data_IF_805001351842
#
_entry.id   IF_805001351842
#
_cell.length_a   1.000
_cell.length_b   1.000
_cell.length_c   1.000
_cell.angle_alpha   90.00
_cell.angle_beta   90.00
_cell.angle_gamma   90.00
#
_symmetry.space_group_name_H-M   'P 1'
#
loop_
_entity.id
_entity.type
_entity.pdbx_description
1 polymer ?
#
# COMPACT_ATOMS: atom_id res chain seq x y z
N UNK A 1 15.11 -5.26 -12.93
CA UNK A 1 14.90 -3.68 -13.00
C UNK A 1 13.79 -3.23 -11.80
N UNK A 2 13.85 -2.67 -11.35
CA UNK A 2 12.61 -1.92 -10.49
C UNK A 2 11.82 -1.39 -11.26
N UNK A 3 11.07 -1.79 -11.65
CA UNK A 3 10.03 -1.57 -12.92
C UNK A 3 8.71 -0.68 -12.61
N UNK A 4 8.17 -0.92 -11.37
CA UNK A 4 6.83 -0.48 -10.39
C UNK A 4 7.00 0.38 -9.53
N UNK A 5 6.15 1.04 -9.58
CA UNK A 5 5.92 2.21 -8.40
C UNK A 5 5.06 1.68 -7.10
N UNK A 6 5.17 1.17 -6.53
CA UNK A 6 4.11 0.62 -4.97
C UNK A 6 3.81 1.75 -4.34
N UNK A 7 2.56 1.79 -4.30
CA UNK A 7 1.98 2.49 -2.91
C UNK A 7 1.89 1.46 -1.74
N UNK A 8 2.39 1.84 -0.73
CA UNK A 8 2.52 1.34 0.51
C UNK A 8 1.80 2.39 1.79
N UNK A 9 1.51 2.03 3.08
CA UNK A 9 0.38 2.78 3.66
C UNK A 9 -0.31 2.09 4.36
N UNK A 10 -1.10 2.88 5.97
CA UNK A 10 -2.27 2.10 6.49
C UNK A 10 -3.13 2.09 5.58
N UNK A 11 -4.49 1.80 6.10
CA UNK A 11 -6.10 1.99 5.71
C UNK A 11 -6.19 3.00 5.88
N UNK A 12 -7.23 3.97 4.91
CA UNK A 12 -7.58 5.22 4.39
C UNK A 12 -6.32 6.17 4.60
N UNK A 13 -5.11 5.58 4.07
CA UNK A 13 -4.00 6.23 3.43
C UNK A 13 -4.28 7.12 1.65
N UNK A 14 -4.90 6.83 1.56
CA UNK A 14 -5.22 6.93 -0.29
C UNK A 14 -4.72 6.61 -1.43
N UNK A 15 -4.27 5.48 -0.83
CA UNK A 15 -3.42 4.41 -2.12
C UNK A 15 -4.13 3.80 -3.03
N UNK A 16 -5.65 3.29 -3.12
CA UNK A 16 -6.11 2.69 -4.37
C UNK A 16 -6.71 4.32 -5.08
N UNK A 17 -6.84 5.46 -4.17
CA UNK A 17 -7.20 6.50 -5.11
C UNK A 17 -6.13 6.93 -5.80
N UNK A 18 -5.14 7.33 -5.27
CA UNK A 18 -3.83 7.89 -5.71
C UNK A 18 -3.31 7.08 -6.53
N UNK A 19 -3.29 5.50 -6.58
CA UNK A 19 -2.81 5.15 -7.61
C UNK A 19 -3.55 5.06 -8.81
N UNK A 20 -5.26 5.10 -8.87
CA UNK A 20 -5.67 5.33 -9.82
C UNK A 20 -5.61 6.23 -10.52
N UNK A 21 -5.47 7.31 -10.09
CA UNK A 21 -5.47 9.04 -10.32
C UNK A 21 -3.95 9.05 -11.11
N UNK A 22 -2.65 8.30 -10.18
CA UNK A 22 -1.45 8.16 -11.08
C UNK A 22 -1.23 7.68 -12.02
N UNK A 23 -2.34 6.17 -12.10
CA UNK A 23 -1.91 5.07 -13.28
C UNK A 23 -2.32 6.58 -14.67
N UNK A 24 -3.24 7.18 -14.54
CA UNK A 24 -3.53 8.30 -15.87
C UNK A 24 -2.63 9.47 -16.44
N UNK A 25 -2.16 9.56 -15.17
CA UNK A 25 -1.05 10.39 -15.26
C UNK A 25 0.60 9.90 -15.96
N UNK A 26 0.63 8.98 -15.10
CA UNK A 26 2.04 8.21 -15.85
C UNK A 26 1.62 6.69 -17.26
N UNK A 27 0.21 6.88 -17.17
CA UNK A 27 0.21 6.11 -18.80
C UNK A 27 0.35 4.73 -18.38
N UNK A 28 0.56 4.25 -16.96
CA UNK A 28 0.43 2.83 -16.45
C UNK A 28 -0.50 1.87 -16.04
N UNK A 29 -0.40 0.69 -15.90
CA UNK A 29 -1.79 0.20 -14.99
C UNK A 29 -1.42 0.22 -13.98
N UNK A 30 -2.79 -0.06 -13.40
CA UNK A 30 -2.53 -0.11 -11.98
C UNK A 30 -3.33 -1.43 -11.14
N UNK A 31 -3.04 -2.07 -9.95
CA UNK A 31 -3.26 -3.06 -9.63
C UNK A 31 -3.20 -2.94 -7.73
N UNK A 32 -3.97 -3.72 -7.30
CA UNK A 32 -4.88 -3.27 -6.03
C UNK A 32 -4.60 -4.84 -5.62
N UNK A 33 -3.09 -5.32 -4.31
CA UNK A 33 -3.18 -6.37 -4.40
C UNK A 33 -3.94 -7.22 -3.83
N UNK A 34 -4.93 -6.73 -3.10
CA UNK A 34 -6.45 -7.15 -2.21
C UNK A 34 -7.09 -7.45 -2.89
N UNK A 35 -7.45 -6.91 -4.07
CA UNK A 35 -8.33 -7.21 -5.33
C UNK A 35 -7.87 -8.37 -6.21
N UNK A 36 -6.97 -8.70 -6.40
CA UNK A 36 -6.19 -9.79 -7.21
C UNK A 36 -7.02 -10.93 -5.61
N UNK A 37 -5.78 -10.80 -4.61
CA UNK A 37 -6.14 -11.96 -3.63
C UNK A 37 -7.55 -12.48 -3.81
N UNK A 38 -8.97 -11.39 -3.83
CA UNK A 38 -9.65 -11.78 -4.09
C UNK A 38 -10.52 -12.16 -5.02
N UNK A 39 -10.07 -11.71 -5.98
CA UNK A 39 -10.75 -12.72 -7.49
C UNK A 39 -9.84 -13.84 -7.89
N UNK A 40 -8.64 -13.99 -6.91
CA UNK A 40 -7.98 -15.44 -7.17
C UNK A 40 -8.64 -16.26 -6.09
N UNK A 41 -8.93 -16.23 -4.66
CA UNK A 41 -9.62 -16.79 -3.86
C UNK A 41 -11.29 -16.73 -3.96
N UNK A 42 -11.96 -16.07 -5.13
CA UNK A 42 -13.27 -16.14 -5.12
C UNK A 42 -13.96 -15.53 -3.79
N UNK A 43 -13.27 -15.09 -2.57
CA UNK A 43 -13.87 -14.95 -1.75
C UNK A 43 -12.96 -13.36 -1.06
N UNK A 44 -13.76 -12.34 -0.21
CA UNK A 44 -13.44 -11.33 0.24
C UNK A 44 -12.19 -11.20 1.20
N UNK A 45 -11.48 -10.31 1.49
CA UNK A 45 -10.27 -10.04 2.73
C UNK A 45 -11.08 -11.40 3.99
N UNK A 46 -12.05 -10.07 4.11
CA UNK A 46 -13.29 -10.37 5.27
C UNK A 46 -13.80 -12.01 5.90
N UNK A 47 -13.45 -12.61 4.69
CA UNK A 47 -14.45 -13.92 4.24
C UNK A 47 -13.03 -14.73 4.37
N UNK A 48 -12.01 -14.63 4.00
CA UNK A 48 -10.55 -14.87 4.20
C UNK A 48 -9.61 -15.08 5.53
N UNK A 49 -10.16 -14.24 6.04
CA UNK A 49 -9.70 -13.52 7.68
C UNK A 49 -10.95 -14.52 8.67
N UNK A 50 -11.87 -15.02 8.11
CA UNK A 50 -13.02 -15.73 8.96
C UNK A 50 -12.86 -16.90 8.96
N UNK A 51 -12.46 -17.34 7.62
CA UNK A 51 -12.60 -19.36 7.60
C UNK A 51 -11.31 -19.41 7.69
N UNK A 52 -10.03 -18.36 7.10
CA UNK A 52 -8.50 -19.14 7.03
C UNK A 52 -7.33 -18.43 8.02
N UNK A 53 -7.93 -17.01 8.37
CA UNK A 53 -7.21 -16.79 9.47
C UNK A 53 -6.32 -15.82 9.11
N UNK A 54 -5.48 -14.70 9.50
CA UNK A 54 -4.85 -14.10 9.51
C UNK A 54 -3.33 -14.61 8.82
N UNK A 55 -3.00 -16.09 9.16
CA UNK A 55 -1.92 -15.93 8.76
C UNK A 55 -1.74 -16.96 7.51
N UNK A 56 -3.00 -17.30 7.30
CA UNK A 56 -3.03 -17.18 5.33
C UNK A 56 -3.68 -16.58 4.92
N UNK A 57 -4.28 -15.65 5.45
CA UNK A 57 -3.94 -14.29 4.14
C UNK A 57 -2.50 -13.92 4.13
N UNK A 58 -1.69 -13.58 5.33
CA UNK A 58 -0.49 -13.33 5.04
C UNK A 58 0.66 -13.63 4.19
N UNK A 59 0.19 -15.49 3.95
CA UNK A 59 0.77 -16.19 2.50
C UNK A 59 0.35 -15.84 1.57
N UNK A 60 -0.78 -15.30 1.25
CA UNK A 60 -1.55 -15.31 0.12
C UNK A 60 -0.98 -13.59 -0.40
N UNK A 61 -0.75 -12.87 0.47
CA UNK A 61 -0.27 -11.56 0.66
C UNK A 61 1.08 -11.62 -0.45
N UNK A 62 2.32 -13.18 0.35
CA UNK A 62 4.04 -13.34 -0.57
C UNK A 62 3.51 -14.08 -1.65
N UNK A 63 2.39 -14.49 -1.85
CA UNK A 63 2.60 -15.74 -2.95
C UNK A 63 1.91 -14.54 -4.02
N UNK A 64 0.72 -13.61 -4.02
CA UNK A 64 0.95 -12.59 -5.03
C UNK A 64 2.11 -11.28 -5.26
N UNK A 65 2.13 -10.85 -4.36
CA UNK A 65 3.82 -10.41 -4.25
C UNK A 65 4.94 -11.30 -5.70
N UNK A 66 5.20 -12.40 -4.88
CA UNK A 66 6.24 -13.12 -5.71
C UNK A 66 5.66 -13.70 -7.68
N UNK A 67 4.38 -13.36 -7.66
CA UNK A 67 3.26 -13.13 -8.70
C UNK A 67 3.68 -12.77 -9.58
N UNK A 68 3.29 -11.38 -8.91
CA UNK A 68 3.67 -9.97 -9.58
C UNK A 68 5.61 -9.88 -10.02
N UNK A 69 6.32 -10.51 -9.35
CA UNK A 69 7.53 -10.12 -9.77
C UNK A 69 7.78 -10.90 -10.61
N UNK A 70 7.51 -12.16 -10.73
CA UNK A 70 7.43 -13.34 -11.93
C UNK A 70 7.40 -12.80 -13.33
N UNK A 71 6.15 -12.11 -13.66
CA UNK A 71 5.07 -11.13 -14.38
C UNK A 71 6.05 -10.17 -14.80
N UNK A 72 6.72 -9.37 -14.16
CA UNK A 72 7.86 -8.84 -14.62
C UNK A 72 6.95 -7.40 -15.32
N UNK A 73 5.71 -7.05 -15.13
CA UNK A 73 4.59 -5.65 -15.44
C UNK A 73 5.25 -4.59 -15.02
N UNK A 74 5.18 -3.60 -15.92
CA UNK A 74 5.32 -2.33 -15.32
C UNK A 74 4.23 -1.60 -15.05
N UNK A 75 3.91 -1.79 -13.67
CA UNK A 75 2.79 -0.76 -13.12
C UNK A 75 2.96 -0.26 -11.83
N UNK A 76 1.68 0.52 -11.77
CA UNK A 76 1.56 1.03 -10.11
C UNK A 76 0.53 0.09 -9.21
N UNK A 77 0.91 -0.28 -7.97
CA UNK A 77 0.93 -1.48 -7.66
C UNK A 77 0.19 -0.62 -5.98
N UNK A 78 -1.23 -0.98 -5.46
CA UNK A 78 -1.06 -0.64 -4.68
C UNK A 78 -1.35 -1.59 -3.38
N UNK A 79 -0.92 -1.70 -2.06
CA UNK A 79 -0.45 -2.76 -1.26
C UNK A 79 -1.81 -2.63 -0.31
N UNK A 80 -2.32 -4.19 0.46
CA UNK A 80 -2.82 -4.54 1.46
C UNK A 80 -1.94 -3.51 2.67
N UNK A 81 -2.86 -2.77 3.77
CA UNK A 81 -1.98 -2.25 4.90
C UNK A 81 -1.21 -3.04 5.57
N UNK A 82 -0.92 -4.38 5.30
CA UNK A 82 -0.66 -5.13 6.25
C UNK A 82 0.58 -6.09 5.85
N UNK A 83 0.56 -6.16 4.67
CA UNK A 83 1.75 -6.28 3.74
C UNK A 83 3.29 -6.23 3.67
N UNK A 84 3.45 -5.38 4.26
CA UNK A 84 5.35 -4.80 4.60
C UNK A 84 5.74 -5.65 6.10
N UNK A 85 4.48 -6.12 7.05
CA UNK A 85 4.59 -6.31 8.13
C UNK A 85 5.93 -7.39 7.83
N UNK A 86 5.60 -8.87 6.96
CA UNK A 86 6.42 -9.70 7.08
C UNK A 86 7.82 -8.76 6.37
N UNK A 87 8.90 -9.79 6.62
CA UNK A 87 10.41 -9.38 6.81
C UNK A 87 10.38 -9.95 4.93
N UNK A 88 10.22 -10.94 4.87
CA UNK A 88 9.85 -11.80 3.29
C UNK A 88 9.19 -10.90 2.60
N UNK A 89 8.18 -10.18 2.48
CA UNK A 89 7.42 -9.20 1.93
C UNK A 89 8.08 -7.73 1.68
N UNK A 90 9.12 -7.34 2.28
CA UNK A 90 10.12 -6.21 2.37
C UNK A 90 10.69 -6.61 1.32
N UNK A 91 11.59 -7.67 1.25
CA UNK A 91 12.53 -8.11 0.20
C UNK A 91 11.95 -8.32 -0.77
N UNK A 92 10.66 -8.86 -1.33
CA UNK A 92 10.19 -8.65 -2.49
C UNK A 92 10.12 -7.41 -2.62
N UNK A 93 9.24 -6.74 -1.70
CA UNK A 93 9.06 -5.30 -2.26
C UNK A 93 9.95 -4.70 -3.13
N UNK A 94 11.46 -4.35 -2.40
CA UNK A 94 12.25 -3.96 -2.47
C UNK A 94 13.19 -4.12 -3.92
N UNK A 95 12.99 -5.87 -4.38
CA UNK A 95 13.11 -6.19 -5.64
C UNK A 95 11.89 -6.25 -6.69
N UNK A 96 10.70 -5.45 -6.34
CA UNK A 96 9.24 -5.49 -7.48
C UNK A 96 9.45 -4.37 -7.98
N UNK A 97 9.59 -2.95 -7.22
CA UNK A 97 9.58 -1.76 -7.44
C UNK A 97 10.24 -0.57 -6.90
N UNK A 98 9.71 0.56 -6.91
CA UNK A 98 10.32 1.74 -6.25
C UNK A 98 8.71 1.82 -4.89
N UNK A 99 9.30 2.08 -3.93
CA UNK A 99 8.58 1.65 -2.72
C UNK A 99 8.13 3.19 -2.07
N UNK A 100 6.76 3.26 -2.27
CA UNK A 100 6.38 5.00 -2.18
C UNK A 100 5.54 4.94 -0.91
N UNK A 101 5.40 5.35 0.36
CA UNK A 101 5.16 5.18 1.51
C UNK A 101 4.06 6.51 1.53
N UNK A 102 2.77 6.25 1.66
CA UNK A 102 1.81 7.45 1.45
C UNK A 102 1.68 7.24 3.41
N UNK A 103 2.14 8.50 3.88
CA UNK A 103 2.60 8.91 5.04
C UNK A 103 1.43 9.77 5.89
N UNK A 104 0.31 9.29 6.72
CA UNK A 104 -0.76 9.96 7.30
C UNK A 104 -0.93 9.72 8.89
N UNK A 105 -1.23 11.18 9.33
CA UNK A 105 -1.49 11.03 10.62
C UNK A 105 -3.03 10.19 11.59
N UNK A 106 -2.86 9.69 12.19
CA UNK A 106 -3.87 8.74 12.95
C UNK A 106 -5.40 9.47 13.07
N UNK A 107 -5.28 10.50 13.32
CA UNK A 107 -6.45 11.45 12.94
C UNK A 107 -6.81 11.56 12.04
N UNK A 108 -6.26 12.17 10.80
CA UNK A 108 -6.93 11.97 9.69
C UNK A 108 -7.35 10.38 9.13
N UNK A 109 -6.61 9.77 9.55
CA UNK A 109 -7.26 8.27 9.45
C UNK A 109 -8.57 7.76 10.12
N UNK A 110 -8.45 8.33 10.81
CA UNK A 110 -9.97 8.50 12.11
C UNK A 110 -11.03 8.77 10.83
N UNK A 111 -10.41 10.30 10.48
CA UNK A 111 -11.70 10.94 10.28
C UNK A 111 -11.94 10.58 8.59
N UNK A 112 -11.45 9.71 7.99
CA UNK A 112 -11.47 9.11 6.69
C UNK A 112 -12.94 8.42 6.26
N UNK A 113 -12.34 7.24 8.07
CA UNK A 113 -13.06 5.84 7.98
C UNK A 113 -14.16 5.71 9.04
N UNK A 114 -14.00 6.55 9.45
CA UNK A 114 -15.01 6.69 10.72
C UNK A 114 -16.76 6.86 10.55
N UNK A 115 -17.05 6.53 9.50
CA UNK A 115 -18.53 6.03 8.53
C UNK A 115 -18.52 5.02 7.69
N UNK A 116 -17.30 3.95 7.68
CA UNK A 116 -17.43 3.03 7.00
C UNK A 116 -17.50 1.77 8.33
N UNK A 117 -18.79 1.31 8.23
CA UNK A 117 -19.19 0.48 8.95
C UNK A 117 -18.86 -0.79 8.29
N UNK A 118 -17.65 -1.27 7.42
CA UNK A 118 -17.34 -2.42 6.81
C UNK A 118 -16.21 -2.72 7.68
N UNK A 119 -15.62 -1.59 8.40
CA UNK A 119 -13.91 -2.10 9.15
C UNK A 119 -14.48 -2.38 10.60
N UNK A 120 -13.61 -3.72 10.81
CA UNK A 120 -14.15 -4.10 12.13
C UNK A 120 -13.31 -3.32 13.26
N UNK A 121 -12.01 -2.68 13.04
CA UNK A 121 -11.46 -1.75 13.73
C UNK A 121 -11.85 -0.57 14.25
N UNK A 122 -12.85 -0.74 13.42
CA UNK A 122 -13.79 0.89 14.28
C UNK A 122 -15.03 0.51 15.09
N UNK A 123 -15.23 -0.65 15.15
CA UNK A 123 -16.26 -1.67 16.51
C UNK A 123 -15.43 -2.13 17.33
N UNK A 124 -15.19 -0.81 18.49
CA UNK A 124 -14.15 -0.80 19.80
C UNK A 124 -14.80 0.71 20.40
N UNK A 125 -14.35 0.74 21.47
CA UNK A 125 -14.64 1.57 22.51
C UNK A 125 -13.86 2.69 22.22
N UNK A 126 -12.69 3.02 21.49
CA UNK A 126 -12.15 3.68 21.35
C UNK A 126 -11.25 3.64 19.83
N UNK A 127 -12.01 3.61 19.18
CA UNK A 127 -11.05 3.22 17.43
C UNK A 127 -10.12 4.46 17.27
N UNK A 128 -10.12 5.39 17.12
CA UNK A 128 -8.85 6.19 17.38
C UNK A 128 -7.53 5.81 18.34
N UNK A 129 -7.46 5.22 18.81
CA UNK A 129 -6.59 4.91 19.71
C UNK A 129 -6.30 4.00 19.32
N UNK A 130 -7.35 2.73 18.75
CA UNK A 130 -6.97 1.17 18.12
C UNK A 130 -6.11 1.74 16.97
N UNK A 131 -6.13 2.84 16.14
CA UNK A 131 -5.37 3.32 15.18
C UNK A 131 -4.26 3.81 15.48
N UNK A 132 -4.26 4.84 16.32
CA UNK A 132 -2.46 4.92 17.12
C UNK A 132 -1.36 3.63 17.06
N UNK A 133 -2.83 2.61 18.16
CA UNK A 133 -1.74 1.43 18.38
C UNK A 133 -1.01 0.54 16.93
N UNK A 134 -2.05 0.46 16.16
CA UNK A 134 -1.67 -0.02 15.39
C UNK A 134 -1.02 0.57 14.01
N UNK A 135 -0.73 1.46 14.02
CA UNK A 135 0.16 2.72 13.20
C UNK A 135 1.72 2.84 13.76
N UNK A 136 1.74 2.62 15.46
CA UNK A 136 2.89 2.58 16.38
C UNK A 136 3.76 1.07 15.69
N UNK A 137 2.69 0.82 15.82
CA UNK A 137 3.32 -1.22 15.72
C UNK A 137 3.62 -1.08 14.15
N UNK A 138 3.49 -0.52 12.87
CA UNK A 138 3.74 -1.03 12.01
C UNK A 138 4.74 0.16 11.01
N UNK A 139 4.91 1.49 11.92
CA UNK A 139 5.86 2.27 11.43
C UNK A 139 7.43 2.23 11.24
N UNK A 140 7.74 1.16 11.69
CA UNK A 140 9.39 0.34 11.41
C UNK A 140 8.95 -0.34 10.04
N UNK A 141 8.04 -0.74 9.59
CA UNK A 141 7.70 -2.09 8.65
C UNK A 141 7.58 -0.90 7.09
N UNK A 142 6.99 -0.05 7.38
CA UNK A 142 6.40 0.73 6.74
C UNK A 142 7.76 1.87 6.45
N UNK A 143 8.75 2.51 7.02
CA UNK A 143 9.83 3.35 7.11
C UNK A 143 11.21 2.51 6.71
N UNK A 144 11.28 1.25 7.29
CA UNK A 144 12.31 0.46 6.50
C UNK A 144 11.98 -0.21 5.05
N UNK A 145 11.22 -0.11 4.40
CA UNK A 145 10.48 -0.45 3.16
C UNK A 145 10.30 0.43 1.95
N UNK A 146 10.27 1.38 2.28
CA UNK A 146 10.17 3.07 1.69
C UNK A 146 11.28 3.34 1.09
N UNK A 147 11.49 3.73 -0.43
CA UNK A 147 12.08 4.30 -1.08
C UNK A 147 11.93 5.61 -0.60
N UNK A 148 10.81 6.14 -0.44
CA UNK A 148 10.24 7.58 -1.16
C UNK A 148 8.38 7.13 0.28
N UNK A 149 8.75 8.87 0.77
CA UNK A 149 8.07 9.14 2.09
C UNK A 149 7.26 10.40 1.58
N UNK A 150 6.16 10.28 1.71
CA UNK A 150 5.25 11.52 1.25
C UNK A 150 4.37 11.71 2.63
N UNK A 151 4.07 12.63 2.91
CA UNK A 151 3.01 13.23 4.02
C UNK A 151 2.11 13.65 3.36
N UNK A 152 0.97 13.31 3.35
CA UNK A 152 -0.18 13.10 2.95
C UNK A 152 -0.89 13.91 3.52
N UNK A 153 -1.44 14.37 4.77
CA UNK A 153 -2.17 14.70 5.60
C UNK A 153 -3.03 16.41 4.89
N UNK A 154 -2.25 17.75 4.22
CA UNK A 154 -2.82 18.53 3.95
C UNK A 154 -2.57 18.95 2.34
N UNK A 155 -3.00 17.60 2.04
CA UNK A 155 -2.06 17.65 0.79
C UNK A 155 -3.56 17.41 -0.24
N UNK A 156 -3.78 17.62 -1.17
CA UNK A 156 -4.73 17.51 -2.53
C UNK A 156 -4.09 16.65 -3.36
N UNK A 157 -5.34 15.46 -3.74
CA UNK A 157 -4.63 14.60 -4.63
C UNK A 157 -3.67 15.13 -5.59
N UNK A 158 -3.81 15.79 -6.35
CA UNK A 158 -2.88 16.31 -7.55
C UNK A 158 -1.63 17.11 -6.92
N UNK A 159 -1.29 17.70 -5.70
CA UNK A 159 0.09 17.61 -5.10
C UNK A 159 0.36 16.37 -5.06
N UNK A 160 -0.22 15.53 -3.93
CA UNK A 160 -0.10 14.15 -3.89
C UNK A 160 1.10 13.42 -5.22
N UNK A 161 -0.02 13.30 -6.15
CA UNK A 161 0.38 12.66 -7.83
C UNK A 161 1.58 13.06 -8.05
N UNK A 162 1.64 15.02 -8.31
CA UNK A 162 2.84 15.58 -8.87
C UNK A 162 4.14 14.97 -7.93
N UNK A 163 4.24 14.80 -6.22
CA UNK A 163 4.88 14.89 -5.34
C UNK A 163 5.83 13.73 -5.46
N UNK A 164 4.84 12.38 -6.09
CA UNK A 164 5.18 10.88 -6.20
C UNK A 164 5.91 10.99 -7.35
N UNK A 165 5.62 11.69 -8.58
CA UNK A 165 5.92 11.39 -9.69
C UNK A 165 7.13 12.43 -9.63
N UNK A 166 7.29 13.36 -8.98
CA UNK A 166 8.97 13.98 -9.40
C UNK A 166 9.89 13.47 -8.17
N UNK A 167 9.55 12.96 -7.53
CA UNK A 167 10.14 12.08 -6.56
C UNK A 167 10.79 10.68 -6.94
N UNK A 168 9.53 10.52 -7.99
CA UNK A 168 10.04 8.97 -8.65
C UNK A 168 11.31 9.29 -9.64
N UNK A 169 10.86 10.19 -10.67
CA UNK A 169 12.06 10.57 -11.77
C UNK A 169 13.19 10.78 -10.61
N UNK A 170 13.41 11.65 -9.87
CA UNK A 170 14.48 12.14 -8.94
C UNK A 170 14.80 10.71 -8.63
N UNK A 171 14.56 9.70 -7.97
CA UNK A 171 14.90 8.96 -7.41
C UNK A 171 15.78 7.94 -8.76
N UNK A 172 15.03 8.28 -9.80
CA UNK A 172 15.74 6.96 -11.07
C UNK A 172 17.33 7.70 -11.48
N UNK A 173 17.02 9.20 -11.97
CA UNK A 173 18.29 10.15 -12.06
C UNK A 173 19.31 9.54 -11.09
N UNK A 174 19.07 9.75 -9.63
CA UNK A 174 20.09 9.01 -8.86
C UNK A 174 20.69 7.97 -8.68
N UNK A 175 19.91 6.65 -9.70
CA UNK A 175 20.51 5.54 -9.28
C UNK A 175 20.45 5.01 -10.76
N UNK A 176 20.41 5.61 -11.58
CA UNK A 176 20.90 5.71 -13.17
C UNK A 176 20.04 4.24 -13.52
N UNK A 177 18.72 4.31 -13.30
CA UNK A 177 17.71 3.55 -13.33
C UNK A 177 16.91 4.10 -14.21
N UNK A 178 15.89 3.67 -15.13
CA UNK A 178 14.67 4.10 -15.89
C UNK A 178 13.82 2.92 -16.00
N UNK A 179 12.20 3.57 -15.73
CA UNK A 179 11.36 3.36 -15.63
C UNK A 179 10.51 2.79 -17.50
#
# INVERSE_FOLDING_TARGET
MKNNIILEGFMGSGKTTVGIRLSYKLFMTVVDTDKLIEKEQGMTVSEIFEKEGEEAFRKLETACLQKLLDEGNKQIISLGGGTPIREENRELLKKLGIVVYLRVKPQTVYDRIKNDTSRPLLQCENPLQRICDMMFARKEAYESTADIIIDTDELSFDEIINLIRDAVEQYEKDRGISL
#
